data_IF_676575292966
#
_entry.id   IF_676575292966
#
_cell.length_a   1.000
_cell.length_b   1.000
_cell.length_c   1.000
_cell.angle_alpha   90.00
_cell.angle_beta   90.00
_cell.angle_gamma   90.00
#
_symmetry.space_group_name_H-M   'P 1'
#
loop_
_entity.id
_entity.type
_entity.pdbx_description
1 polymer ?
#
# COMPACT_ATOMS: atom_id res chain seq x y z
N UNK A 1 -62.88 21.73 -10.72
CA UNK A 1 -61.61 20.47 -10.72
C UNK A 1 -60.77 21.13 -11.48
N UNK A 2 -59.55 21.65 -10.75
CA UNK A 2 -58.34 21.93 -11.41
C UNK A 2 -57.58 21.06 -12.27
N UNK A 3 -56.87 20.73 -13.42
CA UNK A 3 -56.36 20.00 -13.81
C UNK A 3 -55.21 19.24 -13.01
N UNK A 4 -54.91 18.22 -13.08
CA UNK A 4 -53.22 18.04 -11.73
C UNK A 4 -52.15 18.81 -12.83
N UNK A 5 -51.29 19.05 -11.65
CA UNK A 5 -50.28 20.09 -12.27
C UNK A 5 -49.38 18.60 -12.83
N UNK A 6 -48.56 18.62 -13.73
CA UNK A 6 -47.49 17.92 -14.33
C UNK A 6 -45.97 18.72 -14.43
N UNK A 7 -46.06 19.55 -13.98
CA UNK A 7 -44.75 20.49 -14.75
C UNK A 7 -43.49 19.82 -13.35
N UNK A 8 -42.77 19.34 -13.98
CA UNK A 8 -41.54 18.90 -13.07
C UNK A 8 -40.96 20.06 -12.00
N UNK A 9 -40.65 19.74 -10.78
CA UNK A 9 -39.70 21.02 -10.43
C UNK A 9 -38.41 21.68 -11.17
N UNK A 10 -37.51 22.68 -10.82
CA UNK A 10 -36.36 22.69 -10.92
C UNK A 10 -35.58 22.03 -10.13
N UNK A 11 -34.95 20.93 -10.45
CA UNK A 11 -34.07 20.08 -9.80
C UNK A 11 -32.65 20.98 -9.12
N UNK A 12 -32.01 21.72 -9.70
CA UNK A 12 -30.97 22.87 -9.36
C UNK A 12 -29.40 21.81 -9.26
N UNK A 13 -28.51 22.38 -8.82
CA UNK A 13 -27.09 21.55 -9.05
C UNK A 13 -26.73 20.71 -7.51
N UNK A 14 -26.12 19.70 -7.83
CA UNK A 14 -25.72 18.52 -6.88
C UNK A 14 -24.50 19.21 -6.15
N UNK A 15 -23.95 19.03 -5.08
CA UNK A 15 -22.20 20.11 -4.93
C UNK A 15 -22.14 19.18 -3.60
N UNK A 16 -21.00 18.43 -3.40
CA UNK A 16 -20.33 17.66 -2.41
C UNK A 16 -19.76 18.73 -1.71
N UNK A 17 -20.48 18.59 -0.27
CA UNK A 17 -19.46 19.58 0.44
C UNK A 17 -18.76 18.60 1.34
N UNK A 18 -17.58 19.44 1.79
CA UNK A 18 -15.88 18.98 2.54
C UNK A 18 -15.27 18.10 1.76
N UNK A 19 -15.80 17.21 0.55
CA UNK A 19 -14.54 16.52 -0.65
C UNK A 19 -13.78 16.94 -1.30
N UNK A 20 -12.61 16.15 -0.88
CA UNK A 20 -11.17 16.56 -1.15
C UNK A 20 -10.97 15.71 -2.29
N UNK A 21 -10.41 16.51 -3.62
CA UNK A 21 -10.31 15.48 -4.63
C UNK A 21 -8.28 15.70 -4.57
N UNK A 22 -8.04 14.21 -3.82
CA UNK A 22 -6.82 14.09 -3.32
C UNK A 22 -5.99 13.89 -4.48
N UNK A 23 -6.40 13.35 -5.48
CA UNK A 23 -6.10 12.88 -6.90
C UNK A 23 -4.80 13.59 -7.66
N UNK A 24 -4.20 12.79 -8.35
CA UNK A 24 -2.81 13.69 -9.20
C UNK A 24 -3.68 15.22 -9.83
N UNK A 25 -5.30 15.12 -10.52
CA UNK A 25 -5.81 16.15 -11.38
C UNK A 25 -6.75 16.73 -10.08
N UNK A 26 -6.91 18.06 -10.03
CA UNK A 26 -7.65 18.57 -9.19
C UNK A 26 -9.36 18.41 -9.97
N UNK A 27 -9.48 18.19 -10.73
CA UNK A 27 -10.66 18.44 -11.33
C UNK A 27 -11.33 16.78 -11.62
N UNK A 28 -10.47 15.16 -11.45
CA UNK A 28 -11.15 14.32 -12.04
C UNK A 28 -12.22 13.15 -10.92
N UNK A 29 -12.05 13.55 -9.91
CA UNK A 29 -13.45 13.50 -8.57
C UNK A 29 -12.37 11.76 -7.87
N UNK A 30 -10.92 12.05 -7.89
CA UNK A 30 -10.02 11.25 -7.52
C UNK A 30 -10.26 11.18 -6.40
N UNK A 31 -10.42 10.48 -5.24
CA UNK A 31 -10.08 10.94 -3.86
C UNK A 31 -9.67 9.48 -2.68
N UNK A 32 -8.54 9.74 -1.82
CA UNK A 32 -8.61 8.96 -0.82
C UNK A 32 -9.37 9.48 0.59
N UNK A 33 -10.14 10.29 0.19
CA UNK A 33 -10.77 10.87 1.15
C UNK A 33 -12.55 10.12 0.87
N UNK A 34 -12.93 9.34 1.60
CA UNK A 34 -14.01 8.78 1.70
C UNK A 34 -15.63 9.52 2.36
N UNK A 35 -14.75 10.61 3.22
CA UNK A 35 -15.52 11.40 3.93
C UNK A 35 -16.58 12.83 3.24
N UNK A 36 -17.38 12.93 2.87
CA UNK A 36 -17.96 14.16 2.18
C UNK A 36 -19.87 14.14 2.44
N UNK A 37 -20.48 15.18 2.13
CA UNK A 37 -21.58 15.13 2.20
C UNK A 37 -22.01 15.84 0.78
N UNK A 38 -23.91 15.97 0.76
CA UNK A 38 -24.66 15.94 -0.61
C UNK A 38 -25.17 17.03 -0.03
N UNK A 39 -24.95 18.18 -0.86
CA UNK A 39 -25.91 19.54 -0.65
C UNK A 39 -26.40 19.99 -2.31
N UNK A 40 -27.68 20.48 -2.27
CA UNK A 40 -28.32 20.75 -3.83
C UNK A 40 -28.58 22.34 -3.62
N UNK A 41 -28.16 22.94 -4.52
CA UNK A 41 -28.36 24.86 -4.77
C UNK A 41 -29.30 24.73 -5.95
N UNK A 42 -29.95 25.80 -5.89
CA UNK A 42 -30.58 26.58 -6.72
C UNK A 42 -32.16 25.66 -7.28
N UNK A 43 -32.06 24.70 -6.13
CA UNK A 43 -33.74 23.49 -6.62
C UNK A 43 -35.00 24.50 -6.33
N UNK A 44 -36.40 23.98 -6.95
CA UNK A 44 -37.47 24.55 -6.84
C UNK A 44 -37.25 24.81 -5.21
N UNK A 45 -37.77 25.70 -4.33
CA UNK A 45 -38.35 26.10 -3.06
C UNK A 45 -39.91 25.00 -3.08
N UNK A 46 -40.02 24.19 -1.50
CA UNK A 46 -41.20 23.66 -0.83
C UNK A 46 -41.26 22.49 -1.81
N UNK A 47 -39.73 22.18 -1.98
CA UNK A 47 -40.39 20.52 -2.73
C UNK A 47 -39.40 19.46 -1.74
N UNK A 48 -39.23 18.51 -2.10
CA UNK A 48 -38.18 17.10 -1.36
C UNK A 48 -37.58 16.72 -1.82
N UNK A 49 -36.23 16.91 -1.05
CA UNK A 49 -35.00 15.84 -2.62
C UNK A 49 -34.95 14.65 -1.22
N UNK A 50 -34.61 13.89 -2.40
CA UNK A 50 -33.54 12.36 -2.26
C UNK A 50 -32.27 12.47 -2.91
N UNK A 51 -31.13 12.28 -2.22
CA UNK A 51 -30.17 11.73 -2.53
C UNK A 51 -30.07 10.40 -3.09
N UNK A 52 -29.02 10.27 -4.24
CA UNK A 52 -28.96 8.86 -4.76
C UNK A 52 -27.68 8.63 -5.34
N UNK A 53 -27.40 7.41 -5.03
CA UNK A 53 -25.92 6.74 -5.66
C UNK A 53 -26.00 5.83 -6.64
N UNK A 54 -25.38 5.39 -7.47
CA UNK A 54 -25.35 4.12 -8.21
C UNK A 54 -23.88 3.55 -8.40
N UNK A 55 -23.07 2.71 -7.60
CA UNK A 55 -22.05 1.86 -8.41
C UNK A 55 -22.06 1.17 -9.43
N UNK A 56 -22.71 0.97 -10.01
CA UNK A 56 -22.95 0.45 -11.53
C UNK A 56 -23.16 1.24 -12.99
N UNK A 57 -22.48 2.29 -12.70
CA UNK A 57 -22.55 3.37 -14.10
C UNK A 57 -23.58 4.24 -14.14
N UNK A 58 -24.53 4.47 -12.96
CA UNK A 58 -26.00 4.81 -13.44
C UNK A 58 -26.84 3.66 -13.90
N UNK A 59 -26.90 2.48 -13.35
CA UNK A 59 -27.60 1.59 -14.14
C UNK A 59 -29.19 1.45 -12.81
N UNK A 60 -28.32 1.23 -11.65
CA UNK A 60 -29.12 1.41 -10.84
C UNK A 60 -28.93 2.36 -9.80
N UNK A 61 -29.96 2.57 -8.75
CA UNK A 61 -29.96 3.72 -7.96
C UNK A 61 -30.41 3.29 -6.86
N UNK A 62 -29.21 3.55 -5.56
CA UNK A 62 -29.47 3.49 -4.19
C UNK A 62 -29.66 4.78 -3.30
N UNK A 63 -31.43 4.70 -2.49
CA UNK A 63 -31.07 5.99 -2.15
C UNK A 63 -30.32 6.01 -0.62
N UNK A 64 -29.49 6.94 -0.76
CA UNK A 64 -28.42 7.34 0.53
C UNK A 64 -29.08 8.42 1.56
N UNK A 65 -29.60 7.32 2.53
CA UNK A 65 -30.34 7.18 4.05
C UNK A 65 -29.06 8.30 4.85
N UNK A 66 -29.48 8.91 5.50
CA UNK A 66 -28.56 9.93 6.30
C UNK A 66 -28.40 9.01 7.68
N UNK A 67 -27.29 7.11 7.17
CA UNK A 67 -27.47 6.68 8.10
C UNK A 67 -26.08 6.11 8.40
N UNK A 68 -25.30 7.08 8.39
CA UNK A 68 -23.20 6.86 8.25
C UNK A 68 -22.72 7.74 9.13
N UNK A 69 -24.02 8.65 10.60
CA UNK A 69 -23.06 9.41 11.18
C UNK A 69 -22.48 8.45 12.47
N UNK A 70 -22.00 7.51 11.69
CA UNK A 70 -21.51 6.99 13.00
C UNK A 70 -20.60 7.29 13.78
N UNK A 71 -20.32 8.32 13.62
CA UNK A 71 -19.74 10.07 14.94
C UNK A 71 -20.35 11.02 14.97
N UNK A 72 -21.40 11.05 14.48
CA UNK A 72 -22.49 12.68 14.61
C UNK A 72 -21.53 13.48 13.92
N UNK A 73 -21.16 13.71 13.41
CA UNK A 73 -20.26 14.70 12.30
C UNK A 73 -20.70 15.34 10.89
N UNK A 74 -21.51 14.74 10.57
CA UNK A 74 -22.55 14.93 9.56
C UNK A 74 -22.01 14.58 8.82
N UNK A 75 -21.06 14.10 8.17
CA UNK A 75 -20.53 13.28 6.69
C UNK A 75 -20.91 11.88 6.30
N UNK A 76 -20.96 11.61 5.37
CA UNK A 76 -21.33 10.26 4.74
C UNK A 76 -19.75 9.78 4.47
N UNK A 77 -19.39 8.32 4.77
CA UNK A 77 -18.32 7.38 4.75
C UNK A 77 -19.05 6.53 3.49
N UNK A 78 -18.10 6.20 2.37
CA UNK A 78 -18.20 5.61 1.46
C UNK A 78 -17.05 4.18 1.43
N UNK A 79 -17.03 3.31 0.82
CA UNK A 79 -16.21 1.89 1.04
C UNK A 79 -15.50 2.61 -0.75
N UNK A 80 -14.09 2.00 -0.61
CA UNK A 80 -13.44 1.94 -1.83
C UNK A 80 -14.52 1.49 -3.22
N UNK A 81 -14.07 2.52 -3.93
CA UNK A 81 -15.31 2.24 -5.57
C UNK A 81 -15.14 3.80 -6.24
N UNK A 82 -15.94 3.19 -7.33
CA UNK A 82 -16.22 4.34 -8.35
C UNK A 82 -17.88 4.52 -8.27
N UNK A 83 -18.56 5.90 -8.07
CA UNK A 83 -19.47 6.17 -7.59
C UNK A 83 -20.18 6.89 -9.04
N UNK A 84 -21.36 6.92 -8.79
CA UNK A 84 -22.22 8.08 -9.96
C UNK A 84 -23.44 8.72 -8.82
N UNK A 85 -23.69 9.94 -8.42
CA UNK A 85 -24.28 10.78 -7.68
C UNK A 85 -25.43 11.50 -8.31
N UNK A 86 -26.59 11.21 -7.86
CA UNK A 86 -27.94 12.31 -8.12
C UNK A 86 -28.66 12.86 -7.11
N UNK A 87 -29.19 13.85 -7.19
CA UNK A 87 -30.63 14.01 -6.67
C UNK A 87 -31.62 13.90 -7.16
N UNK A 88 -32.73 13.46 -6.60
CA UNK A 88 -34.28 13.63 -6.88
C UNK A 88 -34.80 15.16 -6.27
N UNK A 89 -35.60 15.40 -6.97
CA UNK A 89 -36.27 16.65 -6.45
C UNK A 89 -37.83 16.64 -6.64
N UNK A 90 -38.79 16.25 -5.69
CA UNK A 90 -39.94 16.28 -5.81
C UNK A 90 -40.74 16.95 -5.63
N UNK A 91 -41.64 18.21 -5.98
CA UNK A 91 -42.97 18.91 -5.51
C UNK A 91 -44.15 18.37 -5.05
N UNK A 92 -44.79 19.43 -4.56
CA UNK A 92 -46.08 18.83 -3.66
C UNK A 92 -47.19 18.15 -4.87
N UNK A 93 -47.50 17.82 -6.10
CA UNK A 93 -48.04 17.20 -6.65
C UNK A 93 -47.31 15.84 -7.36
N UNK A 94 -46.36 15.89 -7.00
CA UNK A 94 -45.19 14.64 -7.08
C UNK A 94 -44.87 15.12 -8.52
N UNK A 95 -44.46 15.39 -8.53
CA UNK A 95 -43.27 15.58 -9.68
C UNK A 95 -41.81 15.58 -9.86
N UNK A 96 -41.51 14.65 -10.68
CA UNK A 96 -39.75 14.80 -10.62
C UNK A 96 -39.17 15.17 -11.33
N UNK A 97 -37.67 15.86 -10.51
CA UNK A 97 -36.72 15.94 -11.42
C UNK A 97 -35.14 15.59 -10.83
N UNK A 98 -34.33 15.58 -11.63
CA UNK A 98 -33.05 14.73 -11.25
C UNK A 98 -31.91 15.95 -11.44
N UNK A 99 -30.55 16.36 -10.74
CA UNK A 99 -29.79 16.70 -10.85
C UNK A 99 -28.65 16.05 -12.01
N UNK A 100 -28.18 17.28 -12.61
CA UNK A 100 -26.85 16.64 -13.81
C UNK A 100 -26.27 15.34 -12.82
N UNK A 101 -25.61 14.35 -13.16
CA UNK A 101 -24.59 13.19 -12.72
C UNK A 101 -23.44 13.62 -12.28
N UNK A 102 -22.91 13.46 -11.21
CA UNK A 102 -21.38 13.43 -10.53
C UNK A 102 -20.88 12.51 -10.18
N UNK A 103 -19.75 12.11 -11.03
CA UNK A 103 -19.21 11.25 -11.07
C UNK A 103 -17.36 10.60 -9.92
N UNK A 104 -17.64 10.52 -8.59
CA UNK A 104 -15.90 10.03 -8.06
C UNK A 104 -15.48 8.89 -8.34
N UNK A 105 -14.05 8.63 -8.14
CA UNK A 105 -14.07 7.42 -7.29
C UNK A 105 -13.09 7.63 -6.27
N UNK A 106 -13.46 6.71 -5.14
CA UNK A 106 -12.59 6.89 -3.90
C UNK A 106 -11.62 5.37 -4.13
N UNK A 107 -10.09 5.87 -3.64
CA UNK A 107 -9.44 4.76 -3.77
C UNK A 107 -8.47 5.05 -2.37
N UNK A 108 -8.97 3.79 -1.51
CA UNK A 108 -8.12 4.64 -0.32
C UNK A 108 -6.81 2.64 0.29
N UNK A 109 -6.56 2.66 -0.91
CA UNK A 109 -6.00 1.54 -1.17
C UNK A 109 -4.18 2.07 -0.98
N UNK A 110 -2.97 1.35 0.08
CA UNK A 110 -2.01 2.33 0.05
C UNK A 110 -1.21 1.40 -1.08
N UNK A 111 -0.26 2.50 -1.65
CA UNK A 111 0.88 1.54 -2.88
C UNK A 111 1.38 0.32 -2.19
N UNK A 112 1.75 -1.00 -2.60
CA UNK A 112 2.53 -1.79 -2.51
C UNK A 112 4.24 -1.90 -2.20
N UNK A 113 4.88 -1.87 -1.21
CA UNK A 113 6.01 -1.62 -1.46
C UNK A 113 6.33 -3.07 -0.84
N UNK A 114 6.41 -4.07 -0.50
CA UNK A 114 6.99 -5.33 0.12
C UNK A 114 7.87 -5.86 -0.65
N UNK A 115 7.53 -5.69 -1.78
CA UNK A 115 8.67 -6.60 -3.17
C UNK A 115 9.94 -5.37 -3.82
N UNK A 116 9.78 -4.06 -3.29
CA UNK A 116 10.66 -2.93 -3.84
C UNK A 116 12.32 -2.80 -3.85
N UNK A 117 12.46 -4.26 -2.85
CA UNK A 117 13.71 -4.69 -3.08
C UNK A 117 13.74 -6.46 -3.21
N UNK A 118 14.40 -6.85 -3.62
CA UNK A 118 14.76 -8.49 -3.28
C UNK A 118 16.04 -8.79 -3.91
N UNK A 119 16.54 -10.11 -3.93
CA UNK A 119 17.63 -10.59 -4.26
C UNK A 119 17.84 -11.46 -5.09
N UNK A 120 18.46 -11.53 -6.33
CA UNK A 120 19.22 -11.88 -6.99
C UNK A 120 20.12 -13.36 -6.53
N UNK A 121 19.11 -14.60 -6.44
CA UNK A 121 20.50 -15.33 -6.61
C UNK A 121 21.39 -15.86 -7.21
N UNK A 122 20.96 -16.13 -8.47
CA UNK A 122 22.39 -16.22 -9.66
C UNK A 122 23.33 -15.48 -9.62
N UNK A 123 22.90 -13.89 -9.19
CA UNK A 123 23.66 -13.01 -9.65
C UNK A 123 24.60 -12.23 -8.66
N UNK A 124 23.91 -12.39 -7.61
CA UNK A 124 24.63 -11.70 -6.09
C UNK A 124 23.87 -10.22 -6.14
N UNK A 125 23.69 -9.46 -6.86
CA UNK A 125 22.97 -8.12 -6.46
C UNK A 125 21.54 -7.95 -5.93
N UNK A 126 21.59 -6.78 -5.09
CA UNK A 126 20.20 -6.45 -4.48
C UNK A 126 19.62 -6.00 -5.69
N UNK A 127 18.01 -6.55 -5.85
CA UNK A 127 17.16 -5.58 -7.09
C UNK A 127 16.42 -4.78 -6.68
N UNK A 128 16.42 -3.52 -7.33
CA UNK A 128 15.51 -2.88 -6.98
C UNK A 128 14.26 -2.81 -8.29
N UNK A 129 12.96 -3.22 -7.55
CA UNK A 129 11.42 -3.00 -8.43
C UNK A 129 11.28 -1.89 -8.13
N UNK A 130 11.30 -0.66 -9.29
CA UNK A 130 10.96 0.43 -8.84
C UNK A 130 8.74 -0.03 -8.62
N UNK A 131 8.62 0.70 -7.82
CA UNK A 131 7.18 0.87 -7.77
C UNK A 131 6.57 1.49 -9.36
N UNK A 132 4.94 0.28 -8.89
CA UNK A 132 4.26 0.82 -10.30
C UNK A 132 3.53 2.38 -10.22
N UNK A 133 3.82 2.91 -9.06
CA UNK A 133 3.04 3.85 -8.72
C UNK A 133 4.00 5.16 -8.88
N UNK A 134 3.13 6.44 -8.86
CA UNK A 134 4.87 7.44 -8.36
C UNK A 134 5.41 6.99 -7.17
N UNK A 135 6.93 7.42 -7.29
CA UNK A 135 7.97 7.44 -6.04
C UNK A 135 9.10 8.16 -6.23
N UNK A 136 9.64 8.66 -4.76
CA UNK A 136 10.59 9.01 -4.77
C UNK A 136 11.70 7.98 -3.46
N UNK A 137 12.93 8.30 -3.90
CA UNK A 137 13.84 7.47 -3.31
C UNK A 137 15.14 8.39 -2.18
N UNK A 138 14.76 8.03 -1.17
CA UNK A 138 15.80 8.91 -0.13
C UNK A 138 17.38 7.73 0.41
N UNK A 139 18.39 8.87 0.55
CA UNK A 139 19.35 8.20 1.47
C UNK A 139 19.36 8.31 2.39
N UNK A 140 19.58 7.62 3.14
CA UNK A 140 20.16 8.35 4.93
C UNK A 140 21.69 8.75 4.98
N UNK A 141 22.04 9.91 4.82
CA UNK A 141 23.07 10.76 4.99
C UNK A 141 23.44 11.81 6.25
N UNK A 142 24.43 11.74 6.71
CA UNK A 142 24.63 12.53 7.55
C UNK A 142 23.27 12.86 8.71
N UNK A 143 22.80 11.81 9.26
CA UNK A 143 21.29 12.18 10.33
C UNK A 143 20.22 12.66 9.50
N UNK A 144 19.80 12.53 7.86
CA UNK A 144 18.85 13.16 7.23
C UNK A 144 18.73 12.36 6.41
N UNK A 145 17.54 12.46 5.71
CA UNK A 145 17.27 12.00 4.21
C UNK A 145 17.17 12.80 3.02
N UNK A 146 18.29 12.30 2.19
CA UNK A 146 18.57 12.96 1.11
C UNK A 146 17.76 12.58 -0.16
N UNK A 147 17.10 13.26 -0.83
CA UNK A 147 16.52 12.68 -2.10
C UNK A 147 18.11 11.97 -2.78
N UNK A 148 17.52 11.20 -3.61
CA UNK A 148 18.59 9.97 -4.50
C UNK A 148 17.67 9.29 -5.43
N UNK A 149 18.32 8.46 -6.44
CA UNK A 149 18.00 7.55 -7.21
C UNK A 149 18.45 6.27 -6.99
N UNK A 150 17.89 5.17 -6.86
CA UNK A 150 18.54 3.53 -7.23
C UNK A 150 18.33 3.13 -8.28
N UNK A 151 19.92 2.43 -8.68
CA UNK A 151 19.96 1.61 -9.97
C UNK A 151 19.48 0.87 -10.13
N UNK A 152 18.99 -0.46 -10.90
CA UNK A 152 18.18 -1.43 -11.11
C UNK A 152 18.80 -2.34 -10.16
N UNK A 153 20.11 -2.57 -9.93
CA UNK A 153 20.64 -3.48 -8.99
C UNK A 153 21.87 -2.84 -7.94
N UNK A 154 21.78 -2.99 -6.42
CA UNK A 154 22.45 -2.32 -5.72
C UNK A 154 23.85 -3.35 -5.33
N UNK A 155 24.72 -2.80 -5.02
CA UNK A 155 26.14 -3.42 -4.74
C UNK A 155 25.61 -3.09 -2.97
N UNK A 156 26.87 -3.91 -1.87
CA UNK A 156 26.59 -4.06 -0.74
C UNK A 156 27.46 -2.90 0.22
N UNK A 157 27.03 -1.37 -0.31
CA UNK A 157 27.32 -0.51 0.03
C UNK A 157 26.96 0.19 1.76
N UNK A 158 26.67 -0.48 2.37
CA UNK A 158 26.39 -0.48 3.60
C UNK A 158 25.42 1.20 3.90
N UNK A 159 24.08 0.78 3.25
CA UNK A 159 23.08 1.72 3.08
C UNK A 159 21.37 1.94 3.46
N UNK A 160 21.20 2.85 4.69
CA UNK A 160 19.87 2.78 4.72
C UNK A 160 18.71 3.65 3.39
N UNK A 161 17.83 3.44 3.15
CA UNK A 161 17.47 3.81 2.09
C UNK A 161 15.70 4.38 2.50
N UNK A 162 15.20 4.76 1.94
CA UNK A 162 13.55 5.22 2.05
C UNK A 162 12.92 5.18 1.00
N UNK A 163 11.83 4.43 0.40
CA UNK A 163 11.22 4.45 -0.73
C UNK A 163 9.56 5.05 -0.46
N UNK A 164 9.35 6.29 -0.26
CA UNK A 164 7.65 6.87 -0.03
C UNK A 164 7.16 6.75 -1.86
N UNK A 165 6.32 5.74 -2.08
CA UNK A 165 5.61 5.69 -3.25
C UNK A 165 4.02 6.27 -3.11
N UNK A 166 3.47 6.87 -3.96
CA UNK A 166 2.38 7.65 -3.84
C UNK A 166 1.29 7.73 -5.50
N UNK A 167 0.48 6.50 -5.23
CA UNK A 167 -0.77 6.53 -5.52
C UNK A 167 -1.60 7.70 -6.68
N UNK A 168 -2.10 7.41 -7.94
CA UNK A 168 -2.99 8.44 -8.66
C UNK A 168 -3.75 8.95 -7.72
N UNK A 169 -4.74 8.38 -6.26
CA UNK A 169 -5.72 9.12 -4.99
C UNK A 169 -4.70 9.80 -4.43
N UNK A 170 -3.66 9.98 -4.31
CA UNK A 170 -2.86 10.73 -3.71
C UNK A 170 -2.59 9.36 -2.26
N UNK A 171 -2.50 8.62 -2.04
CA UNK A 171 -2.25 7.30 -0.61
C UNK A 171 -1.07 7.70 -1.19
N UNK A 172 -0.08 7.31 0.39
CA UNK A 172 0.68 7.39 0.60
C UNK A 172 1.45 5.92 1.18
N UNK A 173 2.80 5.18 0.82
CA UNK A 173 2.75 4.23 1.71
C UNK A 173 4.48 4.57 1.12
N UNK A 174 5.47 4.23 2.87
CA UNK A 174 6.28 3.93 3.02
C UNK A 174 7.73 2.83 3.84
N UNK A 175 8.45 2.39 2.78
CA UNK A 175 9.61 1.30 3.48
C UNK A 175 10.73 1.95 3.43
N UNK A 176 11.38 1.51 4.53
CA UNK A 176 12.70 1.82 5.12
C UNK A 176 13.65 0.49 4.97
N UNK A 177 14.77 0.44 4.47
CA UNK A 177 15.73 -0.27 4.30
C UNK A 177 17.04 -0.64 4.77
N UNK A 178 17.41 -1.36 5.19
CA UNK A 178 19.02 -1.12 5.65
C UNK A 178 19.73 -2.17 4.67
N UNK A 179 20.26 -1.77 3.69
CA UNK A 179 21.21 -2.72 2.97
C UNK A 179 22.73 -3.10 3.81
N UNK A 180 23.27 -4.11 3.62
CA UNK A 180 24.88 -3.74 4.31
C UNK A 180 25.52 -5.29 4.54
N UNK A 181 27.01 -5.44 4.65
CA UNK A 181 27.51 -6.38 4.86
C UNK A 181 27.57 -6.43 6.88
N UNK A 182 27.77 -7.64 7.50
CA UNK A 182 27.41 -7.89 8.63
C UNK A 182 28.68 -8.56 8.71
N UNK A 183 29.19 -8.49 10.27
CA UNK A 183 30.09 -9.52 11.05
C UNK A 183 29.76 -10.32 11.97
N UNK A 184 30.10 -11.18 12.41
CA UNK A 184 29.96 -12.00 13.86
C UNK A 184 28.38 -11.98 14.23
N UNK A 185 28.53 -11.74 15.29
CA UNK A 185 26.85 -11.40 15.67
C UNK A 185 26.70 -10.31 15.16
N UNK A 186 24.97 -10.20 14.64
CA UNK A 186 24.82 -9.12 14.37
C UNK A 186 23.27 -8.87 14.21
N UNK A 187 22.88 -7.73 15.01
CA UNK A 187 21.17 -7.44 15.13
C UNK A 187 21.12 -6.43 14.59
N UNK A 188 20.25 -5.59 14.20
CA UNK A 188 19.97 -3.91 13.79
C UNK A 188 19.56 -3.92 15.10
N UNK A 189 19.76 -2.41 15.19
CA UNK A 189 19.30 -1.42 16.93
C UNK A 189 17.94 -1.78 16.20
N UNK A 190 17.13 -1.43 15.21
CA UNK A 190 16.01 -0.76 15.09
C UNK A 190 15.42 -2.00 14.15
N UNK A 191 14.37 -3.01 14.65
CA UNK A 191 14.45 -4.08 14.49
C UNK A 191 13.04 -4.23 13.98
N UNK A 192 12.53 -3.18 13.33
CA UNK A 192 11.06 -2.94 12.82
C UNK A 192 11.67 -3.16 10.81
N UNK A 193 12.31 -2.20 10.66
CA UNK A 193 12.27 -2.14 9.39
C UNK A 193 13.51 -2.97 8.54
N UNK A 194 13.18 -2.99 7.60
CA UNK A 194 13.66 -4.39 6.58
C UNK A 194 15.22 -4.31 6.38
N UNK A 195 15.67 -5.32 6.74
CA UNK A 195 17.66 -5.75 6.59
C UNK A 195 17.75 -7.13 5.74
N UNK A 196 18.51 -6.16 4.35
CA UNK A 196 19.46 -6.78 3.59
C UNK A 196 20.50 -6.53 3.89
N UNK A 197 20.66 -7.85 4.42
CA UNK A 197 22.01 -8.33 5.24
C UNK A 197 22.86 -9.46 4.43
N UNK A 198 23.73 -9.27 4.24
CA UNK A 198 25.04 -10.27 3.90
C UNK A 198 26.02 -10.38 4.98
N UNK A 199 26.33 -11.43 5.11
CA UNK A 199 27.95 -11.89 6.52
C UNK A 199 28.50 -12.36 5.06
N UNK A 200 30.04 -12.92 5.87
CA UNK A 200 31.11 -13.03 5.59
C UNK A 200 31.42 -14.40 5.35
N UNK A 201 32.70 -14.91 4.94
CA UNK A 201 32.96 -16.12 4.86
C UNK A 201 33.54 -17.21 6.29
N UNK A 202 33.16 -16.06 7.37
CA UNK A 202 33.49 -16.46 8.84
C UNK A 202 32.21 -17.05 9.51
N UNK A 203 32.25 -17.44 10.58
CA UNK A 203 30.87 -17.74 11.28
C UNK A 203 30.06 -16.04 11.81
N UNK A 204 28.90 -16.56 11.41
CA UNK A 204 28.02 -15.36 11.21
C UNK A 204 26.48 -15.38 11.75
N UNK A 205 25.97 -15.09 12.65
CA UNK A 205 24.77 -15.08 13.27
C UNK A 205 24.17 -13.21 13.03
N UNK A 206 23.05 -14.05 12.32
CA UNK A 206 22.34 -12.94 11.73
C UNK A 206 20.87 -12.74 12.36
N UNK A 207 20.29 -11.45 13.04
CA UNK A 207 18.81 -11.63 13.44
C UNK A 207 18.28 -10.63 12.28
N UNK A 208 17.38 -11.17 11.65
CA UNK A 208 16.31 -9.88 10.60
C UNK A 208 15.37 -8.83 11.33
N UNK A 209 14.90 -9.64 12.49
CA UNK A 209 13.76 -8.40 13.16
C UNK A 209 12.45 -8.59 13.05
N UNK A 210 11.46 -7.85 12.82
CA UNK A 210 10.10 -7.75 12.83
C UNK A 210 9.18 -7.07 11.04
N UNK A 211 10.97 -7.07 10.31
CA UNK A 211 10.41 -6.91 8.94
C UNK A 211 10.51 -8.19 8.35
N UNK A 212 10.18 -7.84 6.55
CA UNK A 212 10.32 -8.45 5.69
C UNK A 212 11.67 -9.07 5.40
N UNK A 213 13.09 -9.69 5.48
CA UNK A 213 14.22 -9.49 5.54
C UNK A 213 14.86 -10.32 4.42
N UNK A 214 16.14 -9.78 3.79
CA UNK A 214 17.07 -10.72 3.39
C UNK A 214 18.16 -11.37 4.04
N UNK A 215 18.08 -12.62 4.65
CA UNK A 215 19.37 -12.49 4.68
C UNK A 215 20.22 -13.67 4.01
N UNK A 216 21.43 -13.37 3.96
CA UNK A 216 22.65 -13.88 2.93
C UNK A 216 24.10 -14.22 3.92
N UNK A 217 24.12 -15.40 3.82
CA UNK A 217 24.93 -16.38 4.85
C UNK A 217 26.62 -15.76 4.53
N UNK A 218 27.10 -15.02 3.28
CA UNK A 218 28.18 -15.32 2.87
C UNK A 218 29.26 -15.95 2.72
N UNK A 219 28.81 -17.14 2.53
CA UNK A 219 29.98 -18.38 2.31
C UNK A 219 30.51 -19.20 3.60
N UNK A 220 30.18 -18.69 4.65
CA UNK A 220 30.96 -19.12 5.51
C UNK A 220 29.88 -20.04 6.43
N UNK A 221 29.76 -20.91 8.10
CA UNK A 221 28.96 -21.34 8.41
C UNK A 221 28.36 -20.17 8.87
N UNK A 222 27.00 -20.28 8.69
CA UNK A 222 25.93 -19.04 9.31
C UNK A 222 24.77 -19.35 9.50
N UNK A 223 24.30 -18.53 10.63
CA UNK A 223 23.31 -19.31 11.70
C UNK A 223 22.27 -17.86 11.45
N UNK A 224 21.12 -18.01 10.49
CA UNK A 224 20.27 -16.86 9.90
C UNK A 224 18.99 -17.01 10.51
N UNK A 225 18.31 -16.09 11.03
CA UNK A 225 17.21 -16.11 12.17
C UNK A 225 16.42 -15.08 11.64
N UNK A 226 15.13 -15.15 10.45
CA UNK A 226 14.26 -14.47 9.97
C UNK A 226 13.92 -12.94 11.36
N UNK A 227 13.17 -14.14 12.41
CA UNK A 227 12.41 -13.44 13.55
C UNK A 227 10.38 -13.15 13.06
N UNK A 228 10.20 -12.52 13.00
CA UNK A 228 8.73 -12.01 12.47
C UNK A 228 9.08 -11.53 11.76
N UNK A 229 7.99 -11.91 10.10
CA UNK A 229 7.95 -11.42 8.59
C UNK A 229 8.26 -12.16 8.07
N UNK A 230 8.10 -11.71 6.51
CA UNK A 230 8.23 -12.62 5.63
C UNK A 230 9.36 -12.49 4.94
N UNK A 231 10.60 -13.25 5.21
CA UNK A 231 11.75 -13.52 5.42
C UNK A 231 12.11 -14.14 3.99
N UNK A 232 13.30 -13.66 3.55
CA UNK A 232 14.28 -14.73 2.74
C UNK A 232 15.65 -15.07 3.04
N UNK A 233 16.12 -16.37 3.52
CA UNK A 233 16.90 -16.82 3.87
C UNK A 233 18.09 -17.69 2.65
N UNK A 234 19.21 -17.01 2.98
CA UNK A 234 19.83 -17.83 1.81
C UNK A 234 21.25 -18.38 2.61
N UNK A 235 21.76 -19.38 3.14
CA UNK A 235 23.14 -19.59 3.40
C UNK A 235 24.45 -19.29 2.66
N UNK A 236 23.75 -18.88 1.08
CA UNK A 236 24.80 -18.74 0.14
C UNK A 236 26.38 -20.31 -0.15
N UNK A 237 25.85 -21.61 0.82
CA UNK A 237 26.92 -22.35 0.95
C UNK A 237 27.58 -21.96 1.72
N UNK A 238 28.37 -22.83 2.18
CA UNK A 238 29.14 -22.72 3.16
C UNK A 238 29.89 -23.98 4.22
N UNK A 239 29.82 -24.25 5.36
CA UNK A 239 30.11 -25.21 6.15
C UNK A 239 28.23 -25.29 6.94
N UNK A 240 28.33 -26.10 7.89
CA UNK A 240 26.89 -26.32 8.60
C UNK A 240 26.24 -25.31 8.87
N UNK A 241 25.77 -24.55 8.21
CA UNK A 241 24.83 -24.04 8.63
C UNK A 241 22.91 -23.98 9.35
N UNK A 242 22.47 -23.22 9.62
CA UNK A 242 21.44 -23.17 10.33
C UNK A 242 20.44 -21.98 9.66
N UNK A 243 19.04 -22.39 9.31
CA UNK A 243 18.28 -20.80 8.89
C UNK A 243 16.99 -21.43 9.69
N UNK A 244 16.13 -19.96 10.30
CA UNK A 244 15.30 -19.90 10.97
C UNK A 244 14.75 -18.47 10.22
N UNK A 245 13.49 -19.11 9.66
CA UNK A 245 12.45 -18.15 9.16
C UNK A 245 11.94 -17.10 11.00
N UNK A 246 10.69 -17.86 10.83
CA UNK A 246 10.28 -17.72 12.15
C UNK A 246 8.43 -17.66 12.12
N UNK A 247 7.86 -16.24 12.59
CA UNK A 247 7.07 -16.19 12.25
C UNK A 247 6.80 -14.94 10.97
N UNK A 248 5.90 -15.96 10.06
CA UNK A 248 5.40 -15.19 8.50
C UNK A 248 5.35 -16.47 7.59
N UNK A 249 5.66 -16.07 6.69
CA UNK A 249 5.48 -17.04 5.54
C UNK A 249 6.87 -16.47 4.59
N UNK A 250 8.32 -17.35 5.19
CA UNK A 250 9.23 -17.48 5.02
C UNK A 250 9.94 -18.18 3.30
N UNK A 251 10.57 -17.51 2.98
CA UNK A 251 11.29 -18.14 1.58
C UNK A 251 12.69 -18.73 1.99
N UNK A 252 13.00 -20.00 1.82
CA UNK A 252 14.70 -20.77 2.00
C UNK A 252 15.16 -20.79 0.63
N UNK A 253 16.22 -20.09 0.12
CA UNK A 253 17.08 -20.34 -1.30
C UNK A 253 18.62 -21.04 -0.76
N UNK A 254 18.25 -21.98 -1.80
CA UNK A 254 19.37 -22.87 -1.58
C UNK A 254 19.56 -23.16 -3.70
N UNK A 255 21.62 -22.87 -3.77
CA UNK A 255 21.75 -23.15 -5.01
C UNK A 255 22.38 -24.65 -4.86
N UNK A 256 22.09 -25.05 -5.94
CA UNK A 256 22.88 -26.56 -6.40
C UNK A 256 24.10 -26.97 -5.92
N UNK A 257 24.84 -25.97 -5.83
CA UNK A 257 26.07 -25.99 -5.58
C UNK A 257 26.38 -26.13 -3.71
N UNK A 258 25.11 -25.19 -2.89
CA UNK A 258 24.92 -25.04 -1.78
C UNK A 258 24.69 -26.51 -1.19
N UNK A 259 23.82 -27.69 -1.92
CA UNK A 259 24.01 -28.81 -1.41
C UNK A 259 24.78 -30.26 -1.22
N UNK A 260 25.74 -29.67 -2.66
CA UNK A 260 26.53 -31.10 -3.25
C UNK A 260 27.81 -30.30 -2.68
N UNK A 261 28.32 -29.37 -2.38
CA UNK A 261 29.96 -28.81 -2.41
C UNK A 261 31.03 -29.80 -1.87
N UNK A 262 30.49 -30.73 -0.55
CA UNK A 262 31.39 -31.57 -0.36
C UNK A 262 30.53 -32.84 0.11
N UNK A 263 30.59 -34.13 1.00
CA UNK A 263 29.90 -35.27 1.44
C UNK A 263 29.57 -34.98 2.56
N UNK A 264 29.42 -34.00 3.31
CA UNK A 264 29.39 -33.53 4.65
C UNK A 264 28.84 -32.41 5.01
N UNK A 265 28.09 -31.81 3.78
CA UNK A 265 26.89 -30.82 4.22
C UNK A 265 26.17 -30.70 5.04
N UNK A 266 25.52 -30.23 6.03
CA UNK A 266 24.31 -30.08 6.68
C UNK A 266 24.14 -28.85 7.00
N UNK A 267 22.64 -28.79 6.08
CA UNK A 267 21.75 -27.36 6.29
C UNK A 267 20.84 -27.84 7.55
N UNK A 268 20.52 -27.39 8.18
CA UNK A 268 19.34 -27.09 9.46
C UNK A 268 18.25 -26.34 8.74
N UNK A 269 16.90 -26.24 8.76
CA UNK A 269 15.75 -25.53 8.34
C UNK A 269 15.06 -25.75 9.46
N UNK A 270 14.41 -24.89 10.61
CA UNK A 270 13.82 -24.79 11.30
C UNK A 270 12.69 -23.69 11.32
N UNK A 271 11.58 -23.74 10.39
CA UNK A 271 10.56 -23.26 10.68
C UNK A 271 8.65 -23.51 11.06
N UNK A 272 8.71 -23.02 12.30
CA UNK A 272 7.48 -23.38 13.01
C UNK A 272 6.56 -22.31 12.71
N UNK A 273 5.48 -22.32 12.43
CA UNK A 273 4.37 -21.85 12.15
C UNK A 273 3.53 -21.89 13.02
#
# INVERSE_FOLDING_TARGET
>A
ITAPDTIAPIAGELVFTDFIDSGVSSVDGISNDASFDLSIQGHEQNTSVEYQYSIDGSATWFVLNHQFDQWGDGKNYFKEGTYSFRAKVTDYAGNESYTDIKNITLDLSLPDLKSVLNYDPINDPIIFNAPTDAYEVYKWVNTEWQLTTLSKTLGWDSAKYKVVATDIAGNTAEQIFNIGLVIGNYQSADHSEVSILKGTEATDWIYGGLGNDILLGGGGQSFLYGEEGDDILNAQGGSTSALRGGAGNDTYIFDRSDVYKNSNQLITIDDSK
#
